data_IF_628652230433
#
_entry.id   IF_628652230433
#
_cell.length_a   1.000
_cell.length_b   1.000
_cell.length_c   1.000
_cell.angle_alpha   90.00
_cell.angle_beta   90.00
_cell.angle_gamma   90.00
#
_symmetry.space_group_name_H-M   'P 1'
#
loop_
_entity.id
_entity.type
_entity.pdbx_description
1 polymer ?
#
# COMPACT_ATOMS: atom_id res chain seq x y z
N UNK A 1 14.04 12.15 5.80
CA UNK A 1 12.78 10.69 4.93
C UNK A 1 13.81 9.69 4.41
N UNK A 2 14.88 10.81 3.37
CA UNK A 2 15.39 9.97 2.19
C UNK A 2 16.53 9.31 3.44
N UNK A 3 17.13 9.72 4.26
CA UNK A 3 18.32 8.70 5.11
C UNK A 3 17.91 7.93 5.98
N UNK A 4 16.41 7.62 6.52
CA UNK A 4 15.57 6.92 6.62
C UNK A 4 15.23 5.34 5.52
N UNK A 5 15.50 5.85 4.76
CA UNK A 5 15.02 4.87 3.81
C UNK A 5 16.17 4.13 3.39
N UNK A 6 17.23 4.88 3.31
CA UNK A 6 18.95 4.07 2.88
C UNK A 6 18.86 3.43 4.02
N UNK A 7 18.64 3.58 5.02
CA UNK A 7 19.22 2.98 6.59
C UNK A 7 18.43 1.42 6.36
N UNK A 8 17.24 1.53 6.26
CA UNK A 8 16.21 0.36 6.13
C UNK A 8 15.90 -0.68 5.13
N UNK A 9 16.41 -0.15 3.55
CA UNK A 9 17.31 -0.70 3.00
C UNK A 9 17.82 -1.58 2.46
N UNK A 10 19.02 -0.73 3.34
CA UNK A 10 20.48 -1.59 3.45
C UNK A 10 20.16 -2.87 4.83
N UNK A 11 19.51 -2.13 5.89
CA UNK A 11 18.83 -3.60 6.44
C UNK A 11 17.83 -4.91 6.37
N UNK A 12 17.05 -4.34 5.27
CA UNK A 12 16.14 -5.25 4.21
C UNK A 12 17.37 -6.15 3.48
N UNK A 13 18.23 -5.58 2.87
CA UNK A 13 18.90 -6.26 2.11
C UNK A 13 20.44 -7.13 2.59
N UNK A 14 20.77 -6.90 3.81
CA UNK A 14 21.75 -7.45 4.84
C UNK A 14 21.10 -8.61 5.11
N UNK A 15 20.47 -8.58 5.74
CA UNK A 15 19.69 -9.43 6.62
C UNK A 15 18.25 -10.70 6.04
N UNK A 16 18.37 -10.02 4.90
CA UNK A 16 17.25 -10.49 4.17
C UNK A 16 15.75 -10.75 4.64
N UNK A 17 15.54 -9.41 5.28
CA UNK A 17 14.43 -9.41 6.43
C UNK A 17 12.99 -10.13 5.60
N UNK A 18 12.27 -10.77 6.15
CA UNK A 18 10.83 -10.95 5.22
C UNK A 18 9.90 -9.78 5.41
N UNK A 19 9.33 -9.10 4.52
CA UNK A 19 8.16 -8.45 4.84
C UNK A 19 7.04 -9.02 6.29
N UNK A 20 6.70 -7.71 6.62
CA UNK A 20 5.82 -8.17 7.99
C UNK A 20 4.25 -8.42 7.36
N UNK A 21 3.96 -9.48 7.73
CA UNK A 21 2.27 -9.44 7.35
C UNK A 21 1.85 -10.02 6.08
N UNK A 22 0.81 -10.92 5.53
CA UNK A 22 0.51 -11.85 4.80
C UNK A 22 -0.44 -10.83 3.61
N UNK A 23 0.56 -9.92 3.07
CA UNK A 23 -0.61 -8.74 2.22
C UNK A 23 -0.99 -9.29 0.74
N UNK A 24 0.63 -10.70 0.34
CA UNK A 24 0.83 -11.04 -0.59
C UNK A 24 0.83 -10.34 -1.95
N UNK A 25 0.62 -10.72 -3.12
CA UNK A 25 0.73 -9.32 -4.64
C UNK A 25 -0.33 -8.21 -4.21
N UNK A 26 -0.93 -8.26 -3.61
CA UNK A 26 -2.00 -7.04 -3.43
C UNK A 26 -1.75 -6.01 -2.29
N UNK A 27 -0.51 -6.05 -1.75
CA UNK A 27 0.26 -4.96 -0.79
C UNK A 27 0.32 -4.18 -1.93
N UNK A 28 0.46 -2.84 -1.11
CA UNK A 28 1.16 -1.67 -2.02
C UNK A 28 2.54 -2.24 -2.24
N UNK A 29 3.51 -2.19 -1.29
CA UNK A 29 4.92 -2.71 -1.47
C UNK A 29 5.29 -3.25 -0.10
N UNK A 30 6.16 -3.97 -0.48
CA UNK A 30 6.78 -5.22 0.70
C UNK A 30 7.17 -4.85 2.48
N UNK A 31 7.70 -3.39 2.42
CA UNK A 31 8.22 -2.94 3.20
C UNK A 31 7.04 -0.94 4.04
N UNK A 32 7.04 -0.87 2.63
CA UNK A 32 6.92 1.01 3.03
C UNK A 32 5.35 1.44 2.42
N UNK A 33 5.14 2.43 3.04
CA UNK A 33 3.62 2.81 2.60
C UNK A 33 3.62 4.08 2.39
N UNK A 34 4.42 4.98 3.74
CA UNK A 34 4.63 6.49 3.92
C UNK A 34 4.90 6.70 2.69
N UNK A 35 6.06 6.82 1.82
CA UNK A 35 6.96 7.46 1.13
C UNK A 35 6.40 7.52 0.01
N UNK A 36 4.87 6.55 -0.32
CA UNK A 36 4.34 6.82 -1.71
C UNK A 36 2.97 7.94 -1.17
N UNK A 37 2.53 8.20 -0.33
CA UNK A 37 1.79 9.15 0.62
C UNK A 37 2.93 10.56 0.07
N UNK A 38 3.88 10.49 0.49
CA UNK A 38 4.35 11.80 0.56
C UNK A 38 5.08 12.02 -0.85
N UNK A 39 5.31 10.77 -1.50
CA UNK A 39 6.15 11.08 -3.17
C UNK A 39 5.04 11.32 -3.86
N UNK A 40 3.66 10.62 -3.98
CA UNK A 40 2.46 11.57 -4.93
C UNK A 40 2.35 12.80 -4.31
N UNK A 41 2.34 13.57 -3.35
CA UNK A 41 1.97 14.55 -2.91
C UNK A 41 3.68 15.66 -3.48
N UNK A 42 4.47 15.22 -3.66
CA UNK A 42 5.86 16.05 -4.58
C UNK A 42 5.09 16.22 -5.96
N UNK A 43 4.69 15.53 -6.42
CA UNK A 43 3.89 15.71 -8.13
C UNK A 43 2.84 16.03 -8.10
N UNK A 44 1.94 16.28 -7.12
CA UNK A 44 0.90 17.51 -7.09
C UNK A 44 1.11 18.57 -7.83
N UNK A 45 0.19 18.79 -9.24
CA UNK A 45 0.76 20.76 -9.78
C UNK A 45 1.98 20.25 -10.69
N UNK A 46 2.99 19.46 -10.88
CA UNK A 46 4.09 18.78 -11.72
C UNK A 46 3.53 18.57 -13.05
N UNK A 47 3.41 19.29 -13.78
CA UNK A 47 3.49 19.01 -15.25
C UNK A 47 4.49 18.17 -16.04
N UNK A 48 5.43 17.84 -15.68
CA UNK A 48 6.09 17.12 -15.94
C UNK A 48 6.02 15.38 -16.39
N UNK A 49 4.91 15.07 -15.34
CA UNK A 49 4.92 14.03 -15.07
C UNK A 49 3.39 13.17 -14.94
N UNK A 50 2.98 12.59 -15.34
CA UNK A 50 1.19 12.13 -14.85
C UNK A 50 1.53 10.88 -14.46
N UNK A 51 0.65 10.24 -13.57
CA UNK A 51 0.98 8.67 -13.18
C UNK A 51 1.22 7.78 -13.97
N UNK A 52 1.00 7.60 -14.41
CA UNK A 52 1.62 6.26 -15.91
C UNK A 52 2.53 6.04 -15.79
N UNK A 53 3.50 7.13 -15.54
CA UNK A 53 5.03 6.90 -15.31
C UNK A 53 5.28 6.17 -14.36
N UNK A 54 4.94 6.16 -12.89
CA UNK A 54 4.80 4.77 -12.37
C UNK A 54 5.56 3.90 -12.07
N UNK A 55 4.75 2.99 -13.24
CA UNK A 55 6.30 1.60 -13.95
C UNK A 55 7.01 1.91 -14.81
N UNK A 56 7.35 2.92 -14.93
CA UNK A 56 8.54 3.70 -15.71
C UNK A 56 9.74 3.52 -15.54
N UNK A 57 10.93 2.12 -15.63
CA UNK A 57 11.76 2.32 -14.95
C UNK A 57 13.32 3.32 -15.45
N UNK A 58 13.03 3.91 -16.58
CA UNK A 58 13.91 4.79 -16.39
C UNK A 58 13.88 5.99 -16.05
N UNK A 59 12.61 6.68 -16.03
CA UNK A 59 12.41 7.71 -15.00
C UNK A 59 12.72 7.50 -13.67
N UNK A 60 11.94 6.24 -13.33
CA UNK A 60 12.19 5.77 -11.83
C UNK A 60 13.73 6.25 -11.63
N UNK A 61 14.73 5.35 -12.24
CA UNK A 61 15.82 5.35 -11.87
C UNK A 61 16.70 6.72 -12.06
N UNK A 62 15.93 7.37 -12.94
CA UNK A 62 16.79 9.08 -13.05
C UNK A 62 15.99 9.69 -12.33
N UNK A 63 15.54 10.00 -11.82
CA UNK A 63 14.40 11.22 -10.71
C UNK A 63 14.06 9.91 -9.11
N UNK A 64 15.34 8.91 -8.91
CA UNK A 64 15.09 8.35 -7.90
C UNK A 64 15.45 8.89 -6.67
N UNK A 65 16.65 10.49 -6.88
CA UNK A 65 16.80 11.35 -6.20
C UNK A 65 16.34 12.55 -5.85
N UNK A 66 15.45 12.82 -6.62
CA UNK A 66 14.34 14.04 -6.08
C UNK A 66 13.00 13.54 -5.73
N UNK A 67 12.51 12.81 -5.87
CA UNK A 67 10.89 12.53 -5.45
C UNK A 67 11.15 10.78 -4.94
N UNK A 68 10.58 10.98 -3.39
CA UNK A 68 10.31 9.40 -2.91
C UNK A 68 9.51 8.55 -3.75
N UNK A 69 8.54 8.88 -4.14
CA UNK A 69 8.10 7.96 -4.84
C UNK A 69 8.74 7.18 -5.87
N UNK A 70 9.54 7.85 -6.88
CA UNK A 70 10.71 7.10 -7.65
C UNK A 70 11.79 6.45 -7.29
N UNK A 71 12.19 7.07 -6.22
CA UNK A 71 13.01 6.37 -5.12
C UNK A 71 12.13 4.92 -5.05
N UNK A 72 11.47 4.66 -4.29
CA UNK A 72 10.34 3.76 -4.15
C UNK A 72 10.67 2.77 -5.38
N UNK A 73 9.75 3.35 -6.59
CA UNK A 73 9.84 2.28 -7.63
C UNK A 73 10.98 2.09 -8.23
N UNK A 74 12.60 2.69 -8.11
CA UNK A 74 13.53 2.28 -8.46
C UNK A 74 14.26 0.90 -7.78
N UNK A 75 13.77 1.21 -6.33
CA UNK A 75 13.97 -0.04 -5.25
C UNK A 75 13.23 -0.98 -5.31
N UNK A 76 11.82 -1.03 -5.83
CA UNK A 76 11.50 -2.34 -6.19
C UNK A 76 11.54 -2.92 -7.80
N UNK A 77 12.38 -1.82 -8.87
CA UNK A 77 12.78 -2.25 -10.01
C UNK A 77 14.37 -3.28 -9.28
N UNK A 78 15.39 -2.72 -8.09
CA UNK A 78 16.33 -3.39 -7.88
C UNK A 78 15.86 -4.58 -7.03
N UNK A 79 14.85 -4.64 -6.47
CA UNK A 79 14.94 -6.24 -5.82
C UNK A 79 13.75 -7.04 -6.47
N UNK A 80 12.85 -6.77 -7.19
CA UNK A 80 11.82 -7.45 -8.45
C UNK A 80 12.50 -7.70 -9.66
N UNK A 81 12.19 -8.89 -10.08
CA UNK A 81 12.07 -9.55 -11.88
C UNK A 81 11.27 -9.55 -12.22
N UNK A 82 10.71 -9.22 -13.72
CA UNK A 82 10.04 -9.39 -14.68
C UNK A 82 8.97 -8.25 -14.69
N UNK A 83 7.76 -8.52 -15.85
CA UNK A 83 6.89 -7.00 -15.68
C UNK A 83 6.46 -6.71 -14.81
N UNK A 84 6.69 -5.07 -14.83
CA UNK A 84 6.10 -4.51 -13.07
C UNK A 84 4.48 -5.26 -12.51
N UNK A 85 3.45 -5.14 -13.70
CA UNK A 85 2.18 -5.23 -13.11
C UNK A 85 2.37 -6.75 -12.31
N UNK A 86 3.24 -7.91 -12.85
CA UNK A 86 2.86 -8.84 -12.06
C UNK A 86 3.84 -9.05 -10.65
N UNK A 87 4.77 -8.58 -10.31
CA UNK A 87 5.48 -8.43 -8.91
C UNK A 87 4.68 -6.98 -8.39
N UNK A 88 3.92 -6.10 -8.93
CA UNK A 88 3.63 -4.77 -8.39
C UNK A 88 2.11 -4.18 -8.43
N UNK A 89 1.68 -5.28 -8.95
CA UNK A 89 -0.17 -5.23 -9.17
C UNK A 89 -0.82 -4.09 -8.82
N UNK A 90 -0.94 -3.98 -7.69
CA UNK A 90 -1.46 -2.72 -6.90
C UNK A 90 -0.91 -1.24 -7.60
N UNK A 91 0.33 -1.09 -7.80
CA UNK A 91 0.96 -0.16 -8.13
C UNK A 91 0.79 -0.03 -9.61
N UNK A 92 0.96 -0.63 -10.30
CA UNK A 92 0.34 -1.02 -11.51
C UNK A 92 -0.93 -0.42 -11.64
N UNK A 93 -2.27 -0.55 -11.17
CA UNK A 93 -3.58 -0.19 -10.94
C UNK A 93 -3.30 1.18 -10.46
N UNK A 94 -2.22 1.59 -10.04
CA UNK A 94 -2.08 3.35 -9.25
C UNK A 94 -1.80 4.15 -10.20
N UNK A 95 -1.38 3.72 -11.27
CA UNK A 95 -0.33 4.12 -12.24
C UNK A 95 -1.91 4.41 -13.62
N UNK A 96 -2.67 4.21 -13.11
CA UNK A 96 -4.03 4.27 -14.01
C UNK A 96 -4.93 5.30 -13.60
N UNK A 97 -4.73 5.80 -12.77
CA UNK A 97 -5.51 7.04 -11.92
C UNK A 97 -5.02 7.91 -12.60
N UNK A 98 -5.55 9.03 -13.13
CA UNK A 98 -5.74 10.01 -14.27
C UNK A 98 -5.07 11.40 -13.73
N UNK A 99 -4.72 11.15 -12.19
CA UNK A 99 -4.46 12.66 -11.38
C UNK A 99 -3.63 12.44 -10.24
N UNK A 100 -2.32 13.05 -10.05
CA UNK A 100 -1.55 12.80 -8.46
C UNK A 100 -2.58 13.79 -7.37
N UNK A 101 -3.57 14.13 -7.52
CA UNK A 101 -4.26 14.98 -6.65
C UNK A 101 -5.03 13.47 -6.27
N UNK A 102 -5.88 12.62 -7.01
CA UNK A 102 -6.69 11.37 -6.61
C UNK A 102 -5.49 9.91 -6.32
N UNK A 103 -4.65 10.12 -7.03
CA UNK A 103 -3.55 8.87 -6.28
C UNK A 103 -3.12 9.50 -5.22
N UNK A 104 -2.71 10.38 -4.64
CA UNK A 104 -2.33 10.79 -2.95
C UNK A 104 -3.70 10.65 -2.01
N UNK A 105 -5.33 11.10 -2.59
CA UNK A 105 -6.41 11.00 -1.86
C UNK A 105 -6.30 9.42 -1.28
N UNK A 106 -6.07 8.48 -2.55
CA UNK A 106 -6.62 7.32 -2.40
C UNK A 106 -5.06 6.38 -1.93
N UNK A 107 -4.41 7.03 -1.71
CA UNK A 107 -3.08 6.07 -1.15
C UNK A 107 -3.12 6.81 0.94
N UNK A 108 -3.60 7.54 0.60
CA UNK A 108 -3.99 8.15 2.49
C UNK A 108 -5.22 7.38 2.59
N UNK A 109 -6.34 7.63 1.89
CA UNK A 109 -7.27 6.42 2.36
C UNK A 109 -7.26 4.79 2.53
N UNK A 110 -6.04 4.12 1.34
CA UNK A 110 -5.99 2.74 1.34
C UNK A 110 -4.73 2.72 2.95
N UNK A 111 -3.77 3.78 3.46
CA UNK A 111 -2.96 3.86 4.60
C UNK A 111 -4.29 3.52 5.80
N UNK A 112 -5.55 4.55 5.95
CA UNK A 112 -6.40 4.56 7.05
C UNK A 112 -6.86 2.85 6.73
N UNK A 113 -7.13 2.12 5.84
CA UNK A 113 -7.89 0.77 5.44
C UNK A 113 -6.92 -0.05 6.19
N UNK A 114 -5.80 0.12 5.75
CA UNK A 114 -4.91 -1.02 4.92
C UNK A 114 -3.31 -0.93 6.21
N UNK A 115 -3.65 -0.01 6.92
CA UNK A 115 -2.34 0.04 7.84
C UNK A 115 -3.09 0.40 9.42
N UNK A 116 -4.11 1.46 9.54
CA UNK A 116 -4.04 1.88 10.45
C UNK A 116 -5.55 1.13 11.51
N UNK A 117 -5.95 0.67 10.64
CA UNK A 117 -7.46 0.22 10.87
C UNK A 117 -7.60 -1.60 11.06
N UNK A 118 -6.45 -1.64 10.54
CA UNK A 118 -5.82 -3.01 10.67
C UNK A 118 -4.76 -3.92 11.63
N UNK A 119 -5.61 -4.34 12.93
CA UNK A 119 -5.04 -4.48 13.90
C UNK A 119 -3.86 -5.74 13.62
N UNK A 120 -3.41 -6.65 13.10
CA UNK A 120 -2.47 -7.02 13.10
C UNK A 120 -1.00 -6.39 12.82
N UNK A 121 -1.76 -5.22 11.92
CA UNK A 121 -0.59 -4.41 11.63
C UNK A 121 -0.22 -3.49 12.85
N UNK A 122 -1.40 -2.85 13.67
CA UNK A 122 -1.04 -1.66 14.43
C UNK A 122 -0.77 -2.41 15.96
N UNK A 123 -0.87 -3.56 16.23
CA UNK A 123 -1.49 -4.15 17.81
C UNK A 123 0.16 -3.57 17.89
N UNK A 124 1.44 -3.18 17.29
CA UNK A 124 2.56 -3.21 18.21
C UNK A 124 2.59 -2.06 18.68
N UNK A 125 1.90 -0.81 17.94
CA UNK A 125 2.07 0.84 18.32
C UNK A 125 1.81 1.19 19.79
N UNK A 126 2.50 2.20 20.09
CA UNK A 126 3.25 2.15 21.52
C UNK A 126 2.39 3.59 21.99
N UNK A 127 1.45 3.20 23.12
CA UNK A 127 0.94 5.04 23.48
C UNK A 127 1.66 5.12 24.96
N UNK A 128 1.92 6.28 24.97
CA UNK A 128 2.43 7.30 26.33
C UNK A 128 2.14 8.67 25.91
N UNK A 129 2.53 9.78 26.49
CA UNK A 129 2.05 11.35 26.92
C UNK A 129 2.13 11.84 25.73
N UNK A 130 2.92 11.55 24.99
CA UNK A 130 2.96 12.41 23.52
C UNK A 130 1.64 12.15 22.53
N UNK A 131 2.02 10.69 22.56
CA UNK A 131 0.36 9.52 22.14
C UNK A 131 -0.48 8.87 22.46
N UNK A 132 -1.37 9.87 22.97
CA UNK A 132 -2.42 9.35 24.39
C UNK A 132 -3.44 8.02 23.64
N UNK A 133 -3.65 6.86 24.50
CA UNK A 133 -4.77 6.16 23.78
C UNK A 133 -6.07 6.93 24.26
N UNK A 134 -6.14 8.04 24.86
CA UNK A 134 -7.47 8.39 25.44
C UNK A 134 -8.11 9.24 24.30
N UNK A 135 -9.18 8.93 24.41
CA UNK A 135 -10.13 9.37 23.29
C UNK A 135 -10.02 10.76 23.28
N UNK A 136 -9.97 11.21 22.10
CA UNK A 136 -9.25 13.04 21.54
C UNK A 136 -10.59 13.45 22.11
N UNK A 137 -10.79 14.21 22.81
CA UNK A 137 -11.71 15.34 23.33
C UNK A 137 -11.76 16.58 21.86
N UNK A 138 -12.68 16.40 21.10
CA UNK A 138 -13.12 17.40 19.92
C UNK A 138 -14.39 18.01 20.15
N UNK A 139 -14.18 19.08 20.68
CA UNK A 139 -15.18 19.79 20.54
C UNK A 139 -15.49 19.54 19.40
N UNK A 140 -16.75 19.17 18.79
CA UNK A 140 -16.69 20.01 17.26
C UNK A 140 -17.60 21.42 17.22
N UNK A 141 -17.22 21.92 16.65
CA UNK A 141 -17.62 23.39 16.38
C UNK A 141 -19.15 23.00 15.53
N UNK A 142 -20.09 23.30 15.79
CA UNK A 142 -21.71 23.18 15.66
C UNK A 142 -21.93 22.99 13.94
N UNK A 143 -22.50 22.68 13.76
CA UNK A 143 -22.54 21.82 12.41
C UNK A 143 -23.24 22.61 11.40
N UNK A 144 -22.53 23.96 11.01
CA UNK A 144 -23.17 24.17 9.69
C UNK A 144 -22.18 25.22 8.58
N UNK A 145 -20.96 24.35 8.41
CA UNK A 145 -19.70 24.17 7.51
C UNK A 145 -20.20 22.98 7.18
N UNK A 146 -20.80 22.24 5.53
CA UNK A 146 -20.82 21.77 4.79
C UNK A 146 -19.21 21.89 4.34
N UNK A 147 -18.59 20.73 4.71
CA UNK A 147 -17.11 20.58 4.39
C UNK A 147 -17.54 19.81 2.95
N UNK A 148 -17.65 20.04 1.87
CA UNK A 148 -18.41 19.69 0.64
C UNK A 148 -17.20 18.56 0.48
N UNK A 149 -17.48 17.16 1.07
CA UNK A 149 -16.33 15.99 0.93
C UNK A 149 -17.08 15.01 -0.42
N UNK A 150 -18.07 16.14 -1.34
CA UNK A 150 -18.83 15.52 -3.20
C UNK A 150 -17.67 15.83 -3.95
N UNK A 151 -16.47 16.86 -3.82
CA UNK A 151 -16.07 17.00 -5.08
C UNK A 151 -14.90 15.74 -5.43
N UNK A 152 -14.33 14.84 -4.73
CA UNK A 152 -13.70 13.55 -4.59
C UNK A 152 -14.15 12.35 -5.09
N UNK A 153 -15.35 12.00 -4.83
CA UNK A 153 -15.64 10.99 -4.87
C UNK A 153 -16.74 10.51 -5.93
N UNK A 154 -15.67 9.81 -7.15
CA UNK A 154 -16.17 8.81 -8.08
C UNK A 154 -16.81 7.40 -6.92
N UNK A 155 -17.76 7.09 -7.42
CA UNK A 155 -18.45 6.13 -6.54
C UNK A 155 -18.46 4.20 -6.87
N UNK A 156 -16.84 4.55 -7.25
CA UNK A 156 -16.73 3.03 -8.29
C UNK A 156 -15.35 2.35 -7.40
N UNK A 157 -15.38 2.66 -6.16
CA UNK A 157 -14.09 1.22 -5.27
C UNK A 157 -14.64 0.00 -4.38
N UNK A 158 -15.95 0.23 -5.17
CA UNK A 158 -16.45 -1.70 -4.58
C UNK A 158 -16.00 -2.30 -5.10
N UNK A 159 -15.49 -2.39 -6.39
CA UNK A 159 -14.77 -3.29 -7.25
C UNK A 159 -13.80 -4.62 -6.50
N UNK A 160 -12.63 -3.94 -6.05
CA UNK A 160 -11.87 -4.88 -5.09
C UNK A 160 -12.23 -5.67 -3.92
N UNK A 161 -13.07 -6.60 -3.89
CA UNK A 161 -13.29 -7.70 -3.33
C UNK A 161 -12.07 -8.51 -2.95
N UNK A 162 -11.65 -8.91 -2.42
CA UNK A 162 -10.67 -10.11 -2.23
C UNK A 162 -11.45 -11.32 -1.96
N UNK A 163 -11.52 -12.53 -2.79
CA UNK A 163 -11.55 -13.77 -2.72
C UNK A 163 -11.38 -14.33 -1.09
N UNK A 164 -12.25 -15.14 -0.64
CA UNK A 164 -11.81 -15.11 0.82
C UNK A 164 -11.64 -16.57 0.69
N UNK A 165 -9.97 -17.15 1.27
CA UNK A 165 -9.65 -18.44 0.78
C UNK A 165 -10.45 -19.60 2.15
N UNK A 166 -11.49 -20.05 1.94
CA UNK A 166 -11.68 -21.30 2.61
C UNK A 166 -11.20 -22.10 3.31
N UNK A 167 -10.27 -22.39 4.45
CA UNK A 167 -9.75 -23.62 4.81
C UNK A 167 -10.29 -24.30 5.48
N UNK A 168 -10.83 -25.65 4.39
CA UNK A 168 -11.14 -26.53 4.79
C UNK A 168 -10.80 -28.49 5.63
N UNK A 169 -10.62 -28.30 6.86
CA UNK A 169 -10.54 -29.22 7.63
C UNK A 169 -10.92 -30.56 6.85
N UNK A 170 -10.29 -31.78 6.81
CA UNK A 170 -9.98 -32.96 6.93
C UNK A 170 -11.21 -33.45 7.30
N UNK A 171 -12.21 -34.26 6.65
CA UNK A 171 -12.99 -35.64 7.07
C UNK A 171 -12.93 -36.65 6.16
N UNK A 172 -12.70 -37.69 6.06
CA UNK A 172 -13.23 -39.49 6.08
C UNK A 172 -13.58 -39.67 4.93
N UNK A 173 -12.72 -40.70 4.36
CA UNK A 173 -13.59 -41.81 3.79
C UNK A 173 -12.28 -42.93 3.52
N UNK A 174 -12.09 -43.71 4.21
CA UNK A 174 -12.07 -45.37 4.15
C UNK A 174 -13.27 -45.93 3.61
N UNK A 175 -13.00 -46.27 2.55
CA UNK A 175 -14.14 -47.69 2.59
C UNK A 175 -13.83 -48.69 1.00
N UNK A 176 -13.47 -49.67 1.01
CA UNK A 176 -13.93 -50.65 0.09
C UNK A 176 -13.07 -50.52 -1.06
N UNK A 177 -11.63 -51.24 -1.31
CA UNK A 177 -11.39 -52.52 -2.03
C UNK A 177 -10.86 -53.93 -1.63
N UNK A 178 -11.67 -54.72 -2.01
CA UNK A 178 -11.38 -56.14 -1.91
C UNK A 178 -12.19 -56.75 -2.80
N UNK A 179 -11.86 -57.83 -3.72
CA UNK A 179 -12.33 -58.31 -4.40
C UNK A 179 -13.62 -58.61 -5.03
N UNK A 180 -14.10 -59.37 -6.47
CA UNK A 180 -13.86 -60.08 -6.85
C UNK A 180 -13.85 -61.00 -8.26
N UNK A 181 -13.51 -61.42 -9.08
CA UNK A 181 -13.57 -62.30 -10.41
C UNK A 181 -12.87 -61.86 -11.58
#
# INVERSE_FOLDING_TARGET
MPKYLTLVRLLQTTYRMEPAGSHGVWCLDDFQFVPFIWGSSQLIGCQKYDPTVISDREVAEREKDNYLLFSCIAYIYQCKTGPFEEHSHTLFGISQVPKWEKVNCGLIKMYKAEVLDKFPVVQHFLFGSLLSFDRVQHELPDNNRSFNQRECIPSNIHSIRKPVMSTNDSQQKSSQHDEHS
#
